data_IF_500678884962
#
_entry.id   IF_500678884962
#
_cell.length_a   1.000
_cell.length_b   1.000
_cell.length_c   1.000
_cell.angle_alpha   90.00
_cell.angle_beta   90.00
_cell.angle_gamma   90.00
#
_symmetry.space_group_name_H-M   'P 1'
#
loop_
_entity.id
_entity.type
_entity.pdbx_description
1 polymer ?
#
# COMPACT_ATOMS: atom_id res chain seq x y z
N UNK A 1 -6.41 0.34 -9.11
CA UNK A 1 -6.72 0.49 -10.69
C UNK A 1 -8.11 0.29 -11.32
N UNK A 2 -8.76 1.12 -11.68
CA UNK A 2 -9.46 0.78 -12.60
C UNK A 2 -9.19 1.05 -13.94
N UNK A 3 -9.41 0.14 -15.20
CA UNK A 3 -9.00 -0.02 -16.32
C UNK A 3 -9.70 -0.26 -16.94
N UNK A 4 -10.24 -0.08 -18.09
CA UNK A 4 -11.04 -0.34 -19.14
C UNK A 4 -10.62 -1.58 -20.22
N UNK A 5 -10.57 -2.67 -20.02
CA UNK A 5 -10.06 -3.97 -20.57
C UNK A 5 -9.75 -3.76 -21.90
N UNK A 6 -10.43 -3.04 -23.09
CA UNK A 6 -10.38 -3.18 -23.92
C UNK A 6 -9.38 -2.31 -24.70
N UNK A 7 -9.23 -0.82 -23.90
CA UNK A 7 -8.42 -0.14 -23.96
C UNK A 7 -6.58 0.37 -23.24
N UNK A 8 -6.84 -0.27 -22.12
CA UNK A 8 -6.08 0.11 -21.47
C UNK A 8 -6.12 1.26 -20.69
N UNK A 9 -7.30 2.05 -20.92
CA UNK A 9 -7.68 3.78 -20.26
C UNK A 9 -8.08 3.70 -18.92
N UNK A 10 -6.94 4.28 -17.62
CA UNK A 10 -7.56 4.42 -16.66
C UNK A 10 -8.54 5.03 -16.61
N UNK A 11 -9.32 4.76 -15.70
CA UNK A 11 -10.72 5.16 -15.16
C UNK A 11 -10.63 5.72 -14.00
N UNK A 12 -10.19 5.26 -13.24
CA UNK A 12 -9.89 5.73 -11.71
C UNK A 12 -8.83 5.42 -10.89
N UNK A 13 -7.75 5.89 -10.04
CA UNK A 13 -7.13 5.27 -9.61
C UNK A 13 -7.24 5.94 -7.73
N UNK A 14 -6.25 4.93 -6.66
CA UNK A 14 -7.16 5.25 -5.26
C UNK A 14 -8.03 4.30 -4.76
N UNK A 15 -8.68 5.61 -4.13
CA UNK A 15 -9.66 4.98 -3.17
C UNK A 15 -11.19 5.12 -4.08
N UNK A 16 -11.32 5.51 -5.06
CA UNK A 16 -12.46 5.43 -6.28
C UNK A 16 -12.36 3.94 -7.14
N UNK A 17 -10.82 3.65 -7.42
CA UNK A 17 -10.70 2.60 -7.90
C UNK A 17 -10.87 1.80 -7.04
N UNK A 18 -10.54 1.41 -5.41
CA UNK A 18 -10.90 0.71 -4.33
C UNK A 18 -12.56 0.24 -4.36
N UNK A 19 -13.25 0.90 -4.46
CA UNK A 19 -14.89 1.13 -4.45
C UNK A 19 -15.51 0.18 -5.65
N UNK A 20 -14.58 0.47 -6.60
CA UNK A 20 -14.85 -0.67 -7.92
C UNK A 20 -14.41 -1.88 -7.61
N UNK A 21 -13.82 -2.69 -6.97
CA UNK A 21 -13.28 -3.72 -6.80
C UNK A 21 -14.40 -4.79 -6.32
N UNK A 22 -14.97 -5.88 -7.12
CA UNK A 22 -15.98 -6.63 -7.18
C UNK A 22 -16.94 -5.98 -7.63
N UNK A 23 -16.99 -4.72 -8.32
CA UNK A 23 -18.88 -4.20 -8.75
C UNK A 23 -18.51 -3.57 -10.10
N UNK A 24 -17.48 -4.12 -11.00
CA UNK A 24 -17.27 -3.55 -12.30
C UNK A 24 -17.74 -4.40 -13.34
N UNK A 25 -18.86 -4.24 -14.53
CA UNK A 25 -19.16 -4.71 -15.16
C UNK A 25 -17.97 -5.42 -16.14
N UNK A 26 -18.09 -6.50 -16.98
CA UNK A 26 -16.84 -7.32 -17.35
C UNK A 26 -16.24 -6.29 -18.36
N UNK A 27 -16.61 -5.37 -18.99
CA UNK A 27 -15.39 -4.80 -19.95
C UNK A 27 -14.66 -3.71 -19.44
N UNK A 28 -14.82 -3.88 -17.59
CA UNK A 28 -14.08 -2.85 -16.59
C UNK A 28 -12.83 -4.30 -15.55
N UNK A 29 -11.51 -3.42 -15.18
CA UNK A 29 -11.22 -4.01 -14.56
C UNK A 29 -10.55 -3.27 -13.25
N UNK A 30 -10.62 -3.79 -12.00
CA UNK A 30 -10.66 -3.12 -10.94
C UNK A 30 -9.49 -3.77 -10.17
N UNK A 31 -8.00 -3.32 -9.98
CA UNK A 31 -7.17 -4.48 -9.82
C UNK A 31 -6.20 -3.36 -8.39
N UNK A 32 -5.39 -4.36 -8.21
CA UNK A 32 -4.31 -3.63 -7.19
C UNK A 32 -2.97 -3.91 -8.10
N UNK A 33 -2.46 -2.97 -8.36
CA UNK A 33 -0.98 -3.00 -8.70
C UNK A 33 0.28 -3.17 -8.24
N UNK A 34 -0.38 -3.49 -6.87
CA UNK A 34 1.15 -4.13 -6.32
C UNK A 34 0.21 -5.18 -5.08
N UNK A 35 0.99 -6.06 -4.92
CA UNK A 35 0.63 -7.54 -4.58
C UNK A 35 1.48 -7.39 -3.31
N UNK A 36 1.31 -7.48 -1.96
CA UNK A 36 2.52 -7.65 -0.82
C UNK A 36 3.79 -7.73 -1.28
N UNK A 37 3.46 -6.05 -1.33
CA UNK A 37 5.04 -5.06 -1.34
C UNK A 37 5.65 -5.20 -2.59
N UNK A 38 5.00 -5.71 -4.04
CA UNK A 38 5.75 -6.08 -5.10
C UNK A 38 4.90 -5.43 -6.16
N UNK A 39 5.18 -4.90 -7.47
CA UNK A 39 4.88 -4.86 -8.52
C UNK A 39 4.70 -5.96 -8.91
N UNK A 40 2.94 -5.91 -9.22
CA UNK A 40 2.33 -7.40 -9.83
C UNK A 40 1.96 -7.10 -11.59
N UNK A 41 1.56 -5.19 -11.72
CA UNK A 41 1.56 -5.15 -13.03
C UNK A 41 2.10 -4.10 -13.08
N UNK A 42 3.26 -3.96 -13.79
CA UNK A 42 3.80 -2.73 -14.28
C UNK A 42 3.17 -1.71 -15.01
N UNK A 43 2.26 -2.00 -16.07
CA UNK A 43 1.54 -0.83 -17.13
C UNK A 43 0.63 -0.08 -15.92
N UNK A 44 -0.08 -0.98 -15.42
CA UNK A 44 -1.22 -0.25 -14.00
C UNK A 44 -0.28 0.15 -13.22
N UNK A 45 0.58 -0.36 -12.43
CA UNK A 45 1.43 0.87 -11.89
C UNK A 45 1.76 2.14 -12.04
N UNK A 46 2.56 2.38 -13.31
CA UNK A 46 3.02 3.05 -13.92
C UNK A 46 1.82 4.39 -14.33
N UNK A 47 0.96 3.82 -15.08
CA UNK A 47 -0.64 4.63 -15.08
C UNK A 47 -0.78 5.05 -13.55
N UNK A 48 -1.03 4.15 -12.09
CA UNK A 48 -1.46 4.96 -10.84
C UNK A 48 -0.26 6.19 -10.46
N UNK A 49 1.03 5.77 -10.92
CA UNK A 49 1.98 7.23 -10.24
C UNK A 49 1.80 8.18 -11.55
N UNK A 50 1.74 7.66 -12.81
CA UNK A 50 1.39 9.28 -13.39
C UNK A 50 -0.13 9.57 -12.92
N UNK A 51 -0.88 9.09 -12.79
CA UNK A 51 -2.05 9.85 -11.95
C UNK A 51 -1.94 10.40 -10.56
N UNK A 52 -1.18 10.21 -9.52
CA UNK A 52 -0.52 10.39 -8.45
C UNK A 52 0.47 11.83 -8.79
N UNK A 53 1.17 11.79 -9.72
CA UNK A 53 2.12 12.23 -10.10
C UNK A 53 1.50 13.71 -10.38
N UNK A 54 0.23 13.54 -11.16
CA UNK A 54 -0.23 14.81 -11.95
C UNK A 54 -1.39 14.99 -11.01
N UNK A 55 -1.91 14.40 -9.85
CA UNK A 55 -3.20 14.70 -9.12
C UNK A 55 -2.11 15.84 -7.95
N UNK A 56 -1.02 15.52 -7.60
CA UNK A 56 -0.09 16.25 -6.69
C UNK A 56 0.40 17.53 -7.31
N UNK A 57 0.05 17.50 -8.74
CA UNK A 57 1.20 19.03 -9.12
C UNK A 57 -0.61 19.72 -9.93
N UNK A 58 -0.74 20.12 -9.00
CA UNK A 58 -2.22 21.36 -9.12
C UNK A 58 -2.17 21.83 -10.73
N UNK A 59 -1.38 22.39 -10.89
CA UNK A 59 -0.98 23.17 -11.97
C UNK A 59 0.21 22.66 -12.87
N UNK A 60 0.01 22.27 -13.93
CA UNK A 60 1.12 21.80 -14.57
C UNK A 60 0.89 23.06 -16.31
N UNK A 61 1.36 23.65 -15.90
CA UNK A 61 1.78 24.40 -16.90
C UNK A 61 2.75 24.04 -17.83
N UNK A 62 2.86 24.01 -19.24
CA UNK A 62 4.18 23.16 -19.82
C UNK A 62 5.16 23.71 -20.01
N UNK A 63 5.86 24.49 -19.41
CA UNK A 63 7.13 25.27 -18.89
C UNK A 63 7.26 24.53 -17.38
N UNK A 64 6.74 24.36 -16.84
CA UNK A 64 6.79 24.28 -15.41
C UNK A 64 7.86 22.56 -15.45
N UNK A 65 9.04 22.52 -14.78
CA UNK A 65 10.08 21.54 -14.27
C UNK A 65 9.16 20.20 -13.88
N UNK A 66 10.09 19.60 -14.59
CA UNK A 66 9.17 17.78 -13.74
C UNK A 66 9.80 17.31 -12.88
N UNK A 67 9.06 17.18 -11.95
CA UNK A 67 8.87 17.09 -10.23
C UNK A 67 9.97 15.83 -10.11
N UNK A 68 10.71 16.18 -8.33
CA UNK A 68 11.55 15.20 -8.53
C UNK A 68 10.48 14.32 -7.31
N UNK A 69 10.94 13.10 -7.14
CA UNK A 69 10.09 12.46 -6.21
C UNK A 69 11.18 11.69 -5.37
N UNK A 70 10.31 11.25 -4.37
CA UNK A 70 10.87 10.14 -3.79
C UNK A 70 9.49 9.11 -3.32
N UNK A 71 10.19 7.60 -3.37
CA UNK A 71 9.11 6.64 -3.55
C UNK A 71 9.59 5.89 -2.19
N UNK A 72 9.01 5.35 -1.26
CA UNK A 72 8.96 4.82 -0.14
C UNK A 72 8.79 2.84 -0.64
N UNK A 73 9.79 1.92 -0.54
CA UNK A 73 9.95 0.85 -0.71
C UNK A 73 10.02 0.17 0.35
N UNK A 74 9.72 -1.28 0.66
CA UNK A 74 9.97 -1.96 1.63
C UNK A 74 11.30 -2.66 1.64
N UNK A 75 11.78 -2.57 2.75
CA UNK A 75 13.42 -3.14 3.66
C UNK A 75 13.41 -4.70 2.44
N UNK A 76 12.82 -5.33 2.38
CA UNK A 76 12.96 -6.66 1.86
C UNK A 76 12.69 -6.40 0.33
N UNK A 77 12.93 -5.44 -0.30
CA UNK A 77 12.69 -5.06 -1.65
C UNK A 77 13.96 -5.87 -2.85
N UNK A 78 13.55 -6.25 -3.42
CA UNK A 78 15.34 -7.13 -4.61
C UNK A 78 15.79 -5.81 -5.64
N UNK A 79 16.56 -5.80 -6.02
CA UNK A 79 17.29 -4.81 -6.84
C UNK A 79 16.39 -4.62 -7.87
N UNK A 80 16.08 -5.87 -8.81
CA UNK A 80 15.07 -5.59 -9.61
C UNK A 80 13.97 -5.14 -9.30
N UNK A 81 12.90 -5.31 -7.92
CA UNK A 81 11.86 -4.50 -7.75
C UNK A 81 12.26 -2.95 -7.75
N UNK A 82 13.73 -2.94 -6.56
CA UNK A 82 14.06 -1.03 -6.47
C UNK A 82 14.07 -0.43 -8.19
N UNK A 83 14.62 -1.43 -8.96
CA UNK A 83 15.02 -0.87 -10.23
C UNK A 83 13.32 -0.33 -10.81
N UNK A 84 12.71 -1.58 -10.79
CA UNK A 84 11.31 -1.65 -11.55
C UNK A 84 10.08 -0.19 -10.76
N UNK A 85 10.05 -0.25 -9.64
CA UNK A 85 9.63 0.59 -9.21
C UNK A 85 10.66 2.70 -9.32
N UNK A 86 11.83 2.38 -9.58
CA UNK A 86 12.31 3.65 -9.83
C UNK A 86 12.26 3.93 -11.50
N UNK A 87 12.24 2.87 -12.44
CA UNK A 87 12.21 3.50 -13.65
C UNK A 87 10.24 3.32 -14.24
N UNK A 88 9.57 2.99 -13.54
CA UNK A 88 8.13 2.91 -13.40
C UNK A 88 8.05 4.58 -13.40
N UNK A 89 8.81 5.19 -12.05
CA UNK A 89 8.85 6.69 -11.55
C UNK A 89 9.00 7.92 -12.96
N UNK A 90 10.12 7.37 -13.13
CA UNK A 90 10.70 7.95 -14.58
C UNK A 90 9.37 8.46 -15.46
N UNK A 91 9.20 7.40 -16.08
CA UNK A 91 8.28 6.80 -17.14
C UNK A 91 6.65 7.75 -17.01
N UNK A 92 6.54 7.70 -15.57
CA UNK A 92 5.52 8.08 -15.51
C UNK A 92 6.11 9.92 -14.83
N UNK A 93 7.12 10.62 -15.54
CA UNK A 93 7.07 11.81 -15.22
C UNK A 93 7.76 12.74 -14.85
N UNK A 94 8.68 12.12 -13.66
CA UNK A 94 9.39 12.50 -12.45
C UNK A 94 11.05 12.80 -13.41
N UNK A 95 11.37 13.92 -12.76
CA UNK A 95 12.66 14.59 -13.20
C UNK A 95 13.35 13.42 -12.82
N UNK A 96 13.66 13.30 -11.44
CA UNK A 96 14.22 12.35 -10.72
C UNK A 96 13.74 11.29 -9.69
N UNK A 97 13.82 10.79 -9.25
CA UNK A 97 13.25 9.39 -8.53
C UNK A 97 14.58 9.18 -7.61
N UNK A 98 13.93 8.62 -6.12
CA UNK A 98 14.86 8.66 -5.20
C UNK A 98 13.89 7.21 -4.16
N UNK A 99 14.76 6.59 -3.99
CA UNK A 99 13.92 5.57 -2.91
C UNK A 99 14.15 6.09 -1.58
N UNK A 100 13.43 5.51 -0.83
CA UNK A 100 13.33 5.28 0.30
C UNK A 100 13.24 4.27 0.65
N UNK A 101 13.12 3.65 1.98
CA UNK A 101 12.86 2.35 3.03
C UNK A 101 11.84 2.68 3.81
N UNK A 102 10.64 1.97 3.26
CA UNK A 102 9.00 2.57 4.43
C UNK A 102 9.05 2.54 5.82
N UNK A 103 10.55 1.67 6.77
CA UNK A 103 10.47 2.24 7.75
C UNK A 103 10.82 3.60 8.66
N UNK A 104 11.95 3.83 7.39
CA UNK A 104 12.82 5.31 7.63
C UNK A 104 11.87 6.28 7.15
N UNK A 105 11.05 6.08 6.02
CA UNK A 105 10.20 6.84 5.99
C UNK A 105 9.12 7.23 7.27
N UNK A 106 8.88 6.22 7.98
CA UNK A 106 7.81 5.79 9.11
C UNK A 106 8.50 6.59 10.02
N UNK A 107 9.34 6.50 10.54
CA UNK A 107 10.32 6.67 11.87
C UNK A 107 10.02 8.46 11.68
N UNK A 108 10.74 9.02 10.37
CA UNK A 108 11.04 10.97 10.05
C UNK A 108 9.92 10.99 10.07
N UNK A 109 8.41 10.74 9.42
CA UNK A 109 7.32 10.66 9.65
C UNK A 109 6.62 11.00 10.89
N UNK A 110 7.09 10.45 12.09
CA UNK A 110 6.69 10.29 13.32
C UNK A 110 7.86 11.35 14.24
N UNK A 111 8.45 11.88 13.73
CA UNK A 111 9.59 12.81 14.16
C UNK A 111 10.33 11.98 15.50
N UNK A 112 10.96 10.50 15.18
CA UNK A 112 12.29 10.15 16.12
C UNK A 112 12.94 10.37 15.55
N UNK A 113 13.83 10.37 16.59
CA UNK A 113 15.38 10.98 16.81
C UNK A 113 16.31 10.15 15.62
N UNK A 114 15.97 9.72 14.09
CA UNK A 114 16.86 8.96 13.36
C UNK A 114 18.56 9.05 12.97
N UNK A 115 18.61 10.31 13.09
CA UNK A 115 20.12 10.18 13.43
C UNK A 115 20.75 10.77 14.11
N UNK A 116 20.42 10.50 15.58
CA UNK A 116 20.56 10.37 16.84
C UNK A 116 21.58 8.90 16.67
N UNK A 117 22.20 8.91 17.84
CA UNK A 117 23.13 7.97 18.30
C UNK A 117 22.41 6.10 19.61
N UNK A 118 20.98 6.92 19.51
CA UNK A 118 20.21 6.12 20.18
C UNK A 118 19.08 4.95 18.88
N UNK A 119 18.82 4.12 19.51
CA UNK A 119 18.02 3.27 18.98
C UNK A 119 16.58 3.33 18.49
N UNK A 120 15.73 3.80 17.21
CA UNK A 120 14.49 4.29 17.26
C UNK A 120 13.78 2.51 16.67
N UNK A 121 12.86 1.57 17.06
CA UNK A 121 12.34 0.90 16.49
C UNK A 121 11.13 1.39 16.03
N UNK A 122 10.61 1.13 14.67
CA UNK A 122 9.60 0.93 13.94
C UNK A 122 9.24 -0.20 13.52
N UNK A 123 7.81 -0.36 13.64
CA UNK A 123 6.80 -1.66 13.66
C UNK A 123 5.67 -1.07 12.22
N UNK A 124 5.81 -1.14 11.01
CA UNK A 124 5.10 -0.65 9.90
C UNK A 124 4.02 -1.65 9.83
N UNK A 125 2.97 -1.76 9.50
CA UNK A 125 1.90 -2.82 9.53
C UNK A 125 0.75 -2.20 8.13
N UNK A 126 1.35 -2.57 6.93
CA UNK A 126 0.32 -2.08 5.70
C UNK A 126 -0.64 -2.69 5.15
N UNK A 127 -1.11 -2.90 4.29
CA UNK A 127 -1.76 -4.05 3.18
C UNK A 127 -1.43 -5.09 2.80
N UNK A 128 -0.18 -5.09 2.58
CA UNK A 128 0.95 -6.38 2.06
C UNK A 128 1.50 -6.77 3.43
N UNK A 129 2.40 -6.02 3.53
CA UNK A 129 3.92 -6.16 4.43
C UNK A 129 3.79 -5.76 5.48
N UNK A 130 4.59 -5.90 6.41
CA UNK A 130 4.53 -5.81 7.73
C UNK A 130 6.43 -5.67 7.97
N UNK A 131 7.03 -4.28 8.20
CA UNK A 131 8.10 -4.15 8.40
C UNK A 131 8.55 -3.75 9.54
N UNK A 132 9.48 -4.44 10.40
CA UNK A 132 10.49 -4.02 11.76
C UNK A 132 11.65 -3.62 11.52
N UNK A 133 12.05 -2.79 12.02
CA UNK A 133 13.41 -2.03 11.86
C UNK A 133 13.58 -1.49 13.32
N UNK A 134 15.27 -1.43 13.53
CA UNK A 134 15.29 -0.49 14.08
C UNK A 134 16.89 0.43 13.14
N UNK A 135 16.77 1.47 13.32
CA UNK A 135 17.20 2.87 12.81
C UNK A 135 18.17 3.63 14.33
N UNK A 136 19.22 3.89 13.94
CA UNK A 136 20.21 4.87 14.14
C UNK A 136 21.15 5.61 13.40
N UNK A 137 22.07 6.76 13.97
CA UNK A 137 22.84 7.39 13.18
C UNK A 137 22.79 7.88 11.63
N UNK A 138 21.57 7.69 11.12
CA UNK A 138 20.70 8.25 10.10
C UNK A 138 20.53 7.10 8.92
N UNK A 139 20.76 5.45 9.95
CA UNK A 139 20.69 4.41 9.02
C UNK A 139 19.80 3.04 9.41
N UNK A 140 19.43 2.30 8.80
CA UNK A 140 18.72 0.89 9.35
C UNK A 140 19.78 -0.15 9.57
N UNK A 141 19.79 -0.52 10.97
CA UNK A 141 21.01 -0.84 11.97
C UNK A 141 20.45 -2.33 11.15
N UNK A 142 18.92 -3.28 11.52
CA UNK A 142 18.67 -4.03 11.27
C UNK A 142 17.18 -4.04 10.48
N UNK A 143 16.46 -5.00 10.28
CA UNK A 143 15.63 -4.75 9.50
C UNK A 143 14.72 -6.30 9.03
N UNK A 144 13.40 -6.74 9.51
CA UNK A 144 12.97 -7.63 9.21
C UNK A 144 11.84 -7.01 8.41
N UNK A 145 11.17 -7.95 6.88
CA UNK A 145 9.91 -8.20 6.27
C UNK A 145 9.61 -9.06 6.22
N UNK A 146 7.66 -9.03 6.33
CA UNK A 146 6.70 -9.92 6.22
C UNK A 146 5.82 -9.38 5.50
N UNK A 147 5.43 -10.75 4.09
CA UNK A 147 4.40 -10.85 3.53
C UNK A 147 3.29 -10.81 4.10
N UNK A 148 2.92 -10.68 5.22
CA UNK A 148 1.53 -11.08 6.40
C UNK A 148 1.47 -9.72 6.75
N UNK A 149 0.17 -8.90 6.66
CA UNK A 149 -0.13 -7.67 7.01
C UNK A 149 -1.88 -7.58 6.55
N UNK A 150 -2.34 -6.23 6.78
CA UNK A 150 -3.92 -6.22 6.73
C UNK A 150 -4.83 -6.76 5.51
N UNK A 151 -4.34 -7.12 4.23
CA UNK A 151 -5.05 -8.00 3.06
C UNK A 151 -4.98 -9.41 3.98
N UNK A 152 -3.84 -10.32 4.15
CA UNK A 152 -4.22 -11.42 5.02
C UNK A 152 -4.87 -11.55 5.97
N UNK A 153 -5.23 -10.76 6.82
CA UNK A 153 -6.10 -10.61 8.04
C UNK A 153 -7.42 -10.70 7.67
N UNK A 154 -8.04 -9.84 6.72
CA UNK A 154 -9.16 -9.88 5.79
C UNK A 154 -9.21 -11.43 5.16
N UNK A 155 -8.12 -11.94 4.38
CA UNK A 155 -8.89 -13.25 4.09
C UNK A 155 -9.00 -14.21 4.81
N UNK A 156 -8.03 -14.14 5.88
CA UNK A 156 -8.52 -15.13 7.02
C UNK A 156 -9.56 -14.96 8.03
N UNK A 157 -10.11 -13.64 8.09
CA UNK A 157 -11.55 -13.16 8.47
C UNK A 157 -13.12 -13.89 7.51
N UNK A 158 -12.48 -13.61 5.75
CA UNK A 158 -13.02 -14.40 5.00
C UNK A 158 -13.53 -15.92 5.30
N UNK A 159 -12.10 -16.21 5.29
CA UNK A 159 -12.11 -18.00 5.25
C UNK A 159 -12.74 -18.27 6.37
N UNK A 160 -12.93 -17.91 8.02
CA UNK A 160 -13.49 -17.74 8.90
C UNK A 160 -15.06 -17.85 9.25
N UNK A 161 -15.55 -16.81 8.40
CA UNK A 161 -16.83 -16.81 8.30
C UNK A 161 -17.49 -18.16 7.26
N UNK A 162 -16.52 -17.90 6.15
CA UNK A 162 -17.16 -18.81 5.36
C UNK A 162 -17.03 -20.13 5.87
N UNK A 163 -16.10 -20.69 6.29
CA UNK A 163 -15.66 -22.50 7.17
C UNK A 163 -16.50 -22.82 8.47
N UNK A 164 -16.81 -21.59 8.82
CA UNK A 164 -17.84 -21.74 10.84
C UNK A 164 -19.74 -21.32 9.99
N UNK A 165 -19.98 -20.68 9.08
CA UNK A 165 -21.25 -20.27 9.35
C UNK A 165 -21.84 -19.73 8.25
N UNK A 166 -20.96 -20.58 6.93
CA UNK A 166 -21.21 -20.68 5.55
C UNK A 166 -21.64 -19.50 4.89
N UNK A 167 -20.93 -18.12 5.37
CA UNK A 167 -21.31 -16.88 4.94
C UNK A 167 -20.08 -16.68 3.96
N UNK A 168 -20.50 -16.47 2.87
CA UNK A 168 -19.79 -15.77 1.77
C UNK A 168 -19.58 -14.49 1.91
N UNK A 169 -18.04 -13.61 2.20
CA UNK A 169 -18.12 -12.20 2.14
C UNK A 169 -16.63 -11.87 1.08
N UNK A 170 -17.23 -10.61 0.48
CA UNK A 170 -16.16 -10.27 0.32
C UNK A 170 -15.05 -9.78 0.68
N UNK A 171 -13.34 -9.17 -0.10
CA UNK A 171 -12.49 -8.72 0.79
C UNK A 171 -12.81 -7.20 1.00
N UNK A 172 -13.73 -6.07 1.10
CA UNK A 172 -13.98 -4.77 1.24
C UNK A 172 -15.10 -5.36 2.81
N UNK A 173 -15.90 -6.37 2.79
CA UNK A 173 -16.26 -6.80 4.20
C UNK A 173 -16.19 -6.92 5.00
N UNK A 174 -14.72 -7.82 5.01
CA UNK A 174 -14.14 -8.74 5.88
C UNK A 174 -12.96 -7.43 6.49
N UNK A 175 -12.55 -6.74 5.24
CA UNK A 175 -12.18 -5.05 6.51
C UNK A 175 -12.78 -4.53 6.89
N UNK A 176 -13.71 -4.37 6.37
CA UNK A 176 -14.62 -3.52 7.45
C UNK A 176 -15.21 -4.29 8.60
N UNK A 177 -15.59 -5.74 8.88
CA UNK A 177 -15.70 -6.57 9.83
C UNK A 177 -14.41 -6.23 10.79
N UNK A 178 -13.13 -6.46 10.04
CA UNK A 178 -11.58 -6.36 11.18
C UNK A 178 -11.66 -5.35 11.52
N UNK A 179 -12.14 -3.67 11.14
CA UNK A 179 -11.73 -2.17 11.19
C UNK A 179 -12.60 -2.04 12.06
N UNK A 180 -14.06 -2.99 12.31
CA UNK A 180 -15.49 -2.37 13.33
C UNK A 180 -15.02 -3.53 14.62
N UNK A 181 -14.29 -4.67 14.87
CA UNK A 181 -14.94 -5.57 15.40
C UNK A 181 -13.21 -5.83 15.90
N UNK A 182 -12.57 -5.51 14.71
CA UNK A 182 -11.03 -6.17 15.32
C UNK A 182 -10.51 -5.84 16.50
N UNK A 183 -9.90 -6.43 17.20
CA UNK A 183 -9.40 -6.57 18.64
C UNK A 183 -8.14 -7.14 18.95
N UNK A 184 -7.23 -7.26 19.57
CA UNK A 184 -5.90 -7.50 19.81
C UNK A 184 -6.55 -8.03 21.57
N UNK A 185 -6.94 -7.22 22.03
CA UNK A 185 -7.23 -7.51 23.71
C UNK A 185 -8.55 -8.23 23.99
N UNK A 186 -9.01 -8.93 24.59
CA UNK A 186 -10.27 -9.32 24.78
C UNK A 186 -10.98 -7.85 25.02
N UNK A 187 -12.84 -8.01 24.95
CA UNK A 187 -12.72 -6.50 25.62
C UNK A 187 -13.44 -6.46 26.98
N UNK A 188 -12.60 -5.80 27.73
CA UNK A 188 -13.52 -5.58 29.41
C UNK A 188 -14.42 -6.02 29.59
N UNK A 189 -14.90 -5.83 28.42
CA UNK A 189 -16.96 -5.35 29.29
C UNK A 189 -17.80 -6.33 28.67
N UNK A 190 -17.23 -7.52 27.61
CA UNK A 190 -17.91 -8.55 27.06
C UNK A 190 -18.86 -8.12 26.05
N UNK A 191 -18.56 -7.01 25.79
CA UNK A 191 -20.00 -6.52 24.53
C UNK A 191 -19.00 -7.48 23.30
N UNK A 192 -19.98 -8.28 22.96
CA UNK A 192 -20.23 -8.60 21.60
C UNK A 192 -20.88 -7.53 20.78
N UNK A 193 -19.76 -6.85 19.60
CA UNK A 193 -20.41 -5.63 19.11
C UNK A 193 -21.24 -6.51 17.93
N UNK A 194 -22.69 -6.02 18.21
CA UNK A 194 -23.42 -6.51 16.91
C UNK A 194 -23.02 -5.97 16.18
N UNK A 195 -23.02 -6.47 14.79
CA UNK A 195 -22.88 -6.02 13.44
C UNK A 195 -24.42 -5.83 12.72
N UNK A 196 -24.62 -4.59 12.93
CA UNK A 196 -25.81 -4.22 11.33
C UNK A 196 -25.44 -4.35 10.71
#
# INVERSE_FOLDING_TARGET
>A
VAIERSTHRVLAVGHEAKQMINHTPDAFSAEHPLRDGVIADYDVTEAMLSAFINKAIERRYPWQAKPRIVICIPCGATSVEKRAVFEAAIQSGARQAYLIEEPMAAAMGADLPVTEPTGSMVVDIGGGTTEVAVISLGGIVTSSSLRLAGNKMDEAIAMYLRDLLGIKVGERTAEIIKIKIGSILPFEDGREKDMI
#
